data_IF_476231637388
#
_entry.id   IF_476231637388
#
_cell.length_a   1.000
_cell.length_b   1.000
_cell.length_c   1.000
_cell.angle_alpha   90.00
_cell.angle_beta   90.00
_cell.angle_gamma   90.00
#
_symmetry.space_group_name_H-M   'P 1'
#
loop_
_entity.id
_entity.type
_entity.pdbx_description
1 polymer ?
#
# COMPACT_ATOMS: atom_id res chain seq x y z
N UNK A 1 -22.57 8.29 19.10
CA UNK A 1 -22.78 7.50 20.50
C UNK A 1 -20.92 7.08 20.42
N UNK A 2 -20.12 8.15 21.12
CA UNK A 2 -18.35 7.60 21.19
C UNK A 2 -18.12 7.31 22.51
N UNK A 3 -17.60 6.07 22.53
CA UNK A 3 -16.46 5.66 23.58
C UNK A 3 -15.57 6.41 23.77
N UNK A 4 -14.77 7.36 24.83
CA UNK A 4 -13.66 7.62 25.12
C UNK A 4 -12.60 6.93 25.70
N UNK A 5 -11.23 6.56 24.74
CA UNK A 5 -10.26 6.06 24.97
C UNK A 5 -9.36 7.02 26.28
N UNK A 6 -9.95 6.85 27.35
CA UNK A 6 -8.77 8.03 28.31
C UNK A 6 -8.32 6.31 28.94
N UNK A 7 -7.32 5.76 28.61
CA UNK A 7 -6.79 4.55 29.62
C UNK A 7 -5.38 5.29 30.85
N UNK A 8 -5.53 5.29 31.67
CA UNK A 8 -5.06 5.90 32.88
C UNK A 8 -3.61 5.16 32.90
N UNK A 9 -2.62 4.58 31.92
CA UNK A 9 -1.47 4.39 31.95
C UNK A 9 -0.67 4.65 31.22
N UNK A 10 -0.74 6.38 30.89
CA UNK A 10 0.25 7.07 30.52
C UNK A 10 0.91 8.07 31.93
N UNK A 11 1.82 7.13 32.57
CA UNK A 11 2.53 7.27 33.34
C UNK A 11 4.34 7.15 32.18
N UNK A 12 4.70 8.08 31.84
CA UNK A 12 6.42 8.21 31.63
C UNK A 12 6.73 7.06 30.58
N UNK A 13 6.70 6.64 29.84
CA UNK A 13 7.56 5.76 29.29
C UNK A 13 8.80 6.64 28.82
N UNK A 14 9.92 6.53 29.52
CA UNK A 14 11.16 6.69 29.62
C UNK A 14 11.67 5.01 28.70
N UNK A 15 12.18 5.96 28.12
CA UNK A 15 13.56 5.08 26.63
C UNK A 15 13.16 3.52 27.49
N UNK A 16 12.52 2.40 26.80
CA UNK A 16 12.26 1.26 27.08
C UNK A 16 14.06 0.91 26.64
N UNK A 17 14.36 0.10 27.02
CA UNK A 17 16.27 -0.56 27.09
C UNK A 17 15.99 -0.62 25.43
N UNK A 18 17.09 -0.46 25.10
CA UNK A 18 17.11 -0.84 23.36
C UNK A 18 17.78 -1.95 22.80
N UNK A 19 17.81 -2.88 23.56
CA UNK A 19 17.84 -4.13 23.80
C UNK A 19 16.79 -4.81 23.43
N UNK A 20 16.74 -5.57 22.14
CA UNK A 20 15.76 -6.23 21.60
C UNK A 20 15.14 -7.13 23.11
N UNK A 21 13.95 -7.30 23.20
CA UNK A 21 12.90 -7.88 24.01
C UNK A 21 13.60 -9.39 24.11
N UNK A 22 13.31 -9.62 22.65
CA UNK A 22 14.15 -11.16 22.33
C UNK A 22 15.34 -11.42 22.52
N UNK A 23 16.19 -10.38 22.86
CA UNK A 23 17.72 -10.80 23.46
C UNK A 23 17.70 -11.40 24.45
N UNK A 24 17.32 -10.85 25.55
CA UNK A 24 16.87 -10.59 26.95
C UNK A 24 16.09 -12.50 27.10
N UNK A 25 14.75 -12.39 26.48
CA UNK A 25 14.54 -13.70 26.40
C UNK A 25 14.71 -14.43 26.27
N UNK A 26 15.89 -15.17 25.19
CA UNK A 26 16.84 -15.93 24.20
C UNK A 26 18.32 -15.64 24.59
N UNK A 27 19.15 -15.69 26.12
CA UNK A 27 20.38 -15.77 26.26
C UNK A 27 20.89 -16.30 24.98
N UNK A 28 20.58 -17.61 25.12
CA UNK A 28 21.55 -18.83 24.37
C UNK A 28 21.55 -18.75 22.46
N UNK A 29 21.01 -18.04 22.26
CA UNK A 29 20.59 -17.67 20.84
C UNK A 29 21.88 -17.25 19.82
N UNK A 30 22.62 -17.59 19.18
CA UNK A 30 23.76 -17.25 19.06
C UNK A 30 23.26 -16.63 17.32
N UNK A 31 22.12 -16.54 17.01
CA UNK A 31 21.70 -15.40 15.56
C UNK A 31 20.20 -15.90 15.80
N UNK A 32 19.48 -14.77 16.13
CA UNK A 32 17.87 -14.38 15.92
C UNK A 32 17.74 -13.75 14.33
N UNK A 33 16.66 -14.65 13.57
CA UNK A 33 16.58 -14.05 12.27
C UNK A 33 14.63 -13.32 12.25
N UNK A 34 14.43 -12.13 11.84
CA UNK A 34 12.69 -12.36 11.08
C UNK A 34 12.24 -13.43 9.94
N UNK A 35 11.24 -13.33 9.28
CA UNK A 35 11.18 -14.26 8.63
C UNK A 35 9.75 -13.60 7.11
N UNK A 36 9.83 -13.73 6.55
CA UNK A 36 8.90 -13.52 5.32
C UNK A 36 7.84 -14.10 5.23
N UNK A 37 7.59 -14.86 6.15
CA UNK A 37 6.28 -16.05 6.01
C UNK A 37 5.13 -15.39 6.50
N UNK A 38 4.07 -15.37 5.91
CA UNK A 38 2.88 -14.62 6.25
C UNK A 38 1.75 -15.57 7.63
N UNK A 39 2.37 -16.41 7.45
CA UNK A 39 1.79 -17.49 9.04
C UNK A 39 2.26 -17.82 9.90
N UNK A 40 1.90 -16.95 11.09
CA UNK A 40 1.95 -17.13 12.16
C UNK A 40 2.16 -18.80 12.97
N UNK A 41 3.03 -19.41 13.69
CA UNK A 41 3.40 -20.74 14.16
C UNK A 41 3.34 -20.38 15.66
N UNK A 42 3.73 -19.47 16.34
CA UNK A 42 3.88 -19.06 17.72
C UNK A 42 2.18 -18.23 17.39
N UNK A 43 1.29 -18.01 18.97
CA UNK A 43 0.42 -17.67 19.55
C UNK A 43 0.44 -16.29 20.18
N UNK A 44 2.31 -16.18 20.46
CA UNK A 44 2.57 -15.56 21.62
C UNK A 44 3.39 -14.36 21.51
N UNK A 45 4.94 -14.11 21.86
CA UNK A 45 5.85 -13.65 21.25
C UNK A 45 6.88 -14.50 21.74
N UNK A 46 6.54 -15.96 21.91
CA UNK A 46 7.71 -16.76 21.49
C UNK A 46 8.35 -16.84 19.96
N UNK A 47 9.40 -17.24 20.20
CA UNK A 47 10.22 -18.02 18.15
C UNK A 47 8.95 -18.44 17.94
N UNK A 48 9.21 -18.25 16.34
CA UNK A 48 8.39 -19.35 15.25
C UNK A 48 8.90 -20.78 15.61
N UNK A 49 7.70 -21.50 14.99
CA UNK A 49 8.37 -23.12 15.35
C UNK A 49 8.98 -23.55 14.63
N UNK A 50 9.49 -24.98 14.39
CA UNK A 50 10.57 -25.21 13.48
C UNK A 50 10.13 -25.59 12.07
N UNK A 51 8.84 -26.14 11.88
CA UNK A 51 8.19 -26.25 10.38
C UNK A 51 7.96 -24.77 9.56
N UNK A 52 7.84 -23.63 10.53
CA UNK A 52 7.70 -22.28 8.96
C UNK A 52 8.88 -21.56 9.79
N UNK A 53 10.38 -22.23 9.94
CA UNK A 53 11.98 -21.47 10.47
C UNK A 53 12.91 -22.30 9.12
N UNK A 54 13.00 -23.05 8.52
CA UNK A 54 13.62 -23.82 7.55
C UNK A 54 13.16 -23.41 6.15
N UNK A 55 14.19 -22.33 5.73
CA UNK A 55 14.40 -21.93 4.22
C UNK A 55 13.90 -20.61 4.09
N UNK A 56 13.72 -19.55 5.17
CA UNK A 56 12.84 -18.12 5.49
C UNK A 56 13.04 -17.15 6.20
N UNK A 57 14.10 -17.42 7.16
CA UNK A 57 14.94 -15.88 7.28
C UNK A 57 14.79 -14.47 6.31
N UNK A 58 14.62 -13.50 6.76
CA UNK A 58 14.92 -12.38 6.29
C UNK A 58 15.64 -11.40 6.96
N UNK A 59 16.55 -11.26 6.35
CA UNK A 59 17.75 -10.77 7.01
C UNK A 59 18.03 -8.97 7.21
N UNK A 60 16.49 -8.71 7.49
CA UNK A 60 16.42 -7.11 7.38
C UNK A 60 16.74 -7.08 9.31
N UNK A 61 15.90 -7.89 9.64
CA UNK A 61 16.30 -7.63 11.45
C UNK A 61 17.02 -9.28 11.59
N UNK A 62 17.79 -8.34 12.78
CA UNK A 62 18.82 -10.47 13.24
C UNK A 62 19.87 -9.55 14.37
N UNK A 63 19.75 -10.43 14.82
CA UNK A 63 20.62 -10.56 16.14
C UNK A 63 21.77 -11.31 15.95
N UNK A 64 23.08 -11.08 16.23
CA UNK A 64 24.22 -11.63 16.00
C UNK A 64 24.87 -11.69 17.61
N UNK A 65 25.27 -13.06 17.86
CA UNK A 65 26.21 -12.89 19.15
C UNK A 65 27.75 -12.98 18.73
N UNK A 66 29.12 -13.07 19.26
CA UNK A 66 30.13 -13.06 18.95
C UNK A 66 30.82 -14.99 18.52
N UNK A 67 29.95 -15.81 18.80
CA UNK A 67 29.71 -17.10 18.46
C UNK A 67 29.61 -16.99 16.66
N UNK A 68 28.78 -16.43 16.02
CA UNK A 68 28.07 -16.48 14.68
C UNK A 68 29.55 -15.65 13.92
N UNK A 69 30.52 -15.43 14.45
CA UNK A 69 31.46 -14.69 13.64
C UNK A 69 32.16 -15.93 12.50
N UNK A 70 32.21 -17.04 12.46
CA UNK A 70 32.55 -17.82 11.57
C UNK A 70 32.08 -18.03 10.02
N UNK A 71 30.46 -18.03 10.85
CA UNK A 71 28.97 -18.05 9.59
C UNK A 71 28.96 -16.88 9.33
N UNK A 72 29.34 -15.16 9.54
CA UNK A 72 29.01 -14.09 9.29
C UNK A 72 29.90 -13.73 8.24
N UNK A 73 31.43 -14.12 8.38
CA UNK A 73 32.18 -14.43 7.52
C UNK A 73 32.15 -15.22 6.16
N UNK A 74 32.03 -16.51 6.43
CA UNK A 74 31.08 -17.31 5.23
C UNK A 74 30.46 -16.74 4.60
N UNK A 75 29.42 -16.20 5.04
CA UNK A 75 28.45 -15.78 4.38
C UNK A 75 28.62 -14.33 3.56
N UNK A 76 29.53 -13.54 4.26
CA UNK A 76 29.88 -12.35 3.58
C UNK A 76 30.88 -13.07 2.02
N UNK A 77 32.16 -13.65 2.26
CA UNK A 77 32.62 -14.60 1.35
C UNK A 77 32.13 -15.15 -0.05
N UNK A 78 30.62 -15.97 0.56
CA UNK A 78 29.95 -16.11 -0.41
C UNK A 78 29.42 -15.26 -1.17
N UNK A 79 28.81 -13.88 -0.93
CA UNK A 79 28.45 -12.96 -1.68
C UNK A 79 29.45 -11.93 -2.24
N UNK A 80 30.37 -12.08 -1.30
CA UNK A 80 31.61 -10.98 -2.53
C UNK A 80 32.10 -12.01 -3.79
N UNK A 81 32.37 -13.27 -3.59
CA UNK A 81 32.61 -14.31 -4.34
C UNK A 81 31.82 -14.64 -5.86
N UNK A 82 30.66 -14.03 -5.82
CA UNK A 82 29.50 -14.43 -6.97
C UNK A 82 28.04 -13.18 -6.64
N UNK A 83 28.28 -12.07 -7.31
CA UNK A 83 27.80 -11.00 -7.32
C UNK A 83 26.03 -10.93 -7.58
N UNK A 84 25.54 -12.89 -8.27
CA UNK A 84 24.16 -13.03 -8.04
C UNK A 84 23.99 -13.70 -7.14
N UNK A 85 24.55 -14.37 -6.54
CA UNK A 85 24.45 -14.82 -5.06
C UNK A 85 23.38 -14.23 -4.14
N UNK A 86 22.13 -13.83 -4.24
CA UNK A 86 21.23 -13.07 -3.17
C UNK A 86 21.38 -13.13 -2.04
N UNK A 87 21.93 -12.29 -1.38
CA UNK A 87 22.54 -12.01 0.10
C UNK A 87 21.43 -13.20 1.22
N UNK A 88 20.15 -13.00 1.28
CA UNK A 88 18.77 -13.64 2.04
C UNK A 88 18.93 -15.04 1.37
N UNK A 89 19.42 -15.72 0.38
CA UNK A 89 19.30 -17.21 -0.16
C UNK A 89 20.39 -17.43 0.10
N UNK A 90 21.47 -16.88 0.39
CA UNK A 90 23.13 -17.22 0.58
C UNK A 90 23.18 -17.28 2.35
N UNK A 91 22.57 -16.74 2.92
CA UNK A 91 22.03 -16.54 4.77
C UNK A 91 21.45 -17.80 4.88
N UNK A 92 20.25 -18.07 4.35
CA UNK A 92 19.63 -19.42 3.98
C UNK A 92 20.18 -20.61 4.02
N UNK A 93 21.02 -20.68 2.58
CA UNK A 93 21.55 -22.03 2.23
C UNK A 93 22.85 -22.44 3.00
N UNK A 94 23.12 -21.52 3.55
CA UNK A 94 24.22 -21.39 4.78
C UNK A 94 24.19 -21.91 6.39
N UNK A 95 23.37 -20.75 6.82
CA UNK A 95 22.99 -20.78 7.89
C UNK A 95 21.74 -22.18 8.30
N UNK A 96 20.78 -22.10 7.64
CA UNK A 96 19.55 -22.82 7.59
C UNK A 96 19.40 -24.40 7.22
N UNK A 97 20.38 -24.72 6.03
CA UNK A 97 20.29 -26.11 4.96
C UNK A 97 19.90 -27.30 6.09
N UNK A 98 21.00 -27.33 6.98
CA UNK A 98 21.34 -28.08 7.86
C UNK A 98 20.52 -27.68 9.76
N UNK A 99 19.88 -26.99 9.42
CA UNK A 99 19.17 -26.60 10.92
C UNK A 99 17.74 -27.91 11.55
N UNK A 100 18.41 -28.16 12.51
CA UNK A 100 17.79 -29.21 13.65
C UNK A 100 16.95 -28.76 14.37
N UNK A 101 15.99 -29.73 15.24
CA UNK A 101 15.62 -29.32 16.21
C UNK A 101 16.13 -29.92 17.33
N UNK A 102 16.07 -29.00 18.70
CA UNK A 102 17.30 -29.63 20.13
C UNK A 102 16.06 -30.54 20.59
N UNK A 103 16.54 -32.10 20.90
CA UNK A 103 15.98 -32.74 21.31
C UNK A 103 15.67 -32.11 23.00
N UNK A 104 14.83 -32.05 23.67
CA UNK A 104 14.33 -31.40 25.12
C UNK A 104 13.89 -30.09 24.98
N UNK A 105 14.34 -29.45 24.21
CA UNK A 105 14.14 -27.89 24.08
C UNK A 105 12.26 -27.26 23.70
N UNK A 106 11.82 -26.47 24.45
CA UNK A 106 10.66 -26.47 24.01
C UNK A 106 10.19 -24.49 23.46
N UNK A 107 11.67 -24.03 23.59
CA UNK A 107 11.64 -22.54 23.17
C UNK A 107 12.14 -22.28 21.63
N UNK A 108 12.04 -23.41 20.80
CA UNK A 108 11.72 -23.25 19.17
C UNK A 108 13.19 -23.37 18.18
N UNK A 109 14.60 -22.78 19.72
CA UNK A 109 15.31 -22.99 19.37
C UNK A 109 16.72 -24.11 18.38
N UNK A 110 16.64 -23.79 17.04
CA UNK A 110 17.34 -24.65 16.32
C UNK A 110 18.95 -25.14 16.38
N UNK A 111 19.72 -26.03 16.32
CA UNK A 111 20.68 -26.20 16.00
C UNK A 111 21.27 -26.19 14.54
N UNK A 112 21.98 -24.98 14.51
CA UNK A 112 22.89 -24.55 12.74
C UNK A 112 23.97 -24.64 12.42
N UNK A 113 24.54 -24.36 11.36
CA UNK A 113 25.44 -24.48 11.41
C UNK A 113 26.55 -25.19 11.35
N UNK A 114 26.11 -26.36 11.10
CA UNK A 114 26.84 -27.47 11.40
C UNK A 114 27.03 -28.12 12.87
N UNK A 115 26.05 -27.63 13.38
CA UNK A 115 25.73 -27.54 14.66
C UNK A 115 26.37 -27.32 15.63
N UNK A 116 27.16 -25.96 14.97
CA UNK A 116 27.41 -25.07 16.03
C UNK A 116 26.99 -24.21 16.59
N UNK A 117 26.10 -23.70 16.10
CA UNK A 117 24.90 -22.58 16.43
C UNK A 117 23.67 -22.53 16.92
N UNK A 118 23.36 -21.57 17.70
CA UNK A 118 21.37 -22.26 18.29
C UNK A 118 20.99 -21.00 17.56
N UNK A 119 19.81 -21.20 16.44
CA UNK A 119 19.22 -20.27 15.65
C UNK A 119 17.83 -20.17 15.63
N UNK A 120 17.30 -19.08 16.51
CA UNK A 120 15.73 -18.51 16.23
C UNK A 120 15.22 -17.75 15.13
N UNK A 121 13.86 -18.43 14.82
CA UNK A 121 13.20 -16.96 14.09
C UNK A 121 12.42 -16.18 14.93
N UNK A 122 12.19 -15.19 14.78
CA UNK A 122 11.26 -13.95 15.32
C UNK A 122 9.78 -14.69 14.75
N UNK A 123 8.90 -14.28 15.82
CA UNK A 123 7.99 -14.32 15.33
C UNK A 123 7.28 -13.30 14.47
N UNK A 124 6.62 -13.71 13.59
CA UNK A 124 6.22 -12.28 12.20
C UNK A 124 5.17 -11.64 12.52
N UNK A 125 4.54 -12.00 13.94
CA UNK A 125 3.34 -11.02 14.82
C UNK A 125 3.33 -9.77 15.40
N UNK A 126 5.42 -10.10 15.54
CA UNK A 126 5.24 -8.80 16.47
C UNK A 126 7.22 -8.26 15.58
N UNK A 127 7.37 -9.08 14.85
CA UNK A 127 8.65 -8.61 14.23
C UNK A 127 8.18 -8.80 12.62
N UNK A 128 7.45 -7.88 12.52
CA UNK A 128 6.28 -7.66 11.16
C UNK A 128 6.88 -7.41 9.76
N UNK A 129 6.76 -8.38 8.73
CA UNK A 129 7.26 -8.04 7.57
C UNK A 129 5.81 -7.15 6.89
N UNK A 130 6.32 -6.40 5.53
CA UNK A 130 5.59 -5.38 5.55
C UNK A 130 4.13 -6.24 5.22
N UNK A 131 3.84 -7.50 4.76
CA UNK A 131 2.71 -8.28 4.55
C UNK A 131 2.12 -8.52 5.49
N UNK A 132 2.54 -8.99 6.91
CA UNK A 132 1.98 -9.20 8.13
C UNK A 132 1.45 -8.60 8.71
N UNK A 133 2.04 -7.41 8.49
CA UNK A 133 1.60 -5.73 9.34
C UNK A 133 -0.04 -5.32 8.38
N UNK A 134 0.32 -5.50 6.72
CA UNK A 134 -1.45 -5.44 6.62
C UNK A 134 -2.03 -6.22 6.83
N UNK A 135 -1.77 -7.68 6.74
CA UNK A 135 -3.16 -8.58 7.40
C UNK A 135 -3.60 -8.85 8.61
N UNK A 136 -2.80 -7.57 9.44
CA UNK A 136 -3.17 -7.50 10.89
C UNK A 136 -2.80 -8.76 11.53
N UNK A 137 -1.93 -9.32 11.56
CA UNK A 137 -1.86 -10.42 11.38
C UNK A 137 -1.90 -10.32 13.82
N UNK A 138 -0.78 -9.69 13.97
CA UNK A 138 -0.53 -8.87 15.64
C UNK A 138 -2.11 -8.54 15.64
N UNK A 139 -3.36 -7.81 15.00
CA UNK A 139 -4.51 -7.86 16.06
C UNK A 139 -4.89 -8.91 16.03
N UNK A 140 -4.97 -9.97 15.24
CA UNK A 140 -4.78 -11.63 15.22
C UNK A 140 -4.86 -12.27 16.39
N UNK A 141 -4.10 -12.01 17.05
CA UNK A 141 -3.30 -12.59 18.16
C UNK A 141 -3.52 -11.76 19.72
N UNK A 142 -3.90 -10.45 19.57
CA UNK A 142 -3.99 -9.51 20.35
C UNK A 142 -2.50 -8.89 20.85
N UNK A 143 -1.86 -8.87 19.90
CA UNK A 143 0.19 -8.65 20.45
C UNK A 143 -0.07 -7.42 19.75
N UNK A 144 1.44 -6.54 20.40
CA UNK A 144 1.80 -5.56 19.95
C UNK A 144 2.71 -5.17 18.75
N UNK A 145 2.99 -4.59 17.35
CA UNK A 145 3.79 -5.10 17.22
C UNK A 145 5.15 -4.60 17.76
N UNK A 146 6.45 -4.99 18.00
CA UNK A 146 7.60 -4.42 18.03
C UNK A 146 8.53 -3.37 16.96
N UNK A 147 8.63 -4.63 15.78
CA UNK A 147 9.61 -3.87 14.49
C UNK A 147 8.64 -4.01 13.65
N UNK A 148 8.79 -3.00 12.35
CA UNK A 148 8.18 -3.32 11.19
C UNK A 148 9.38 -3.28 10.29
N UNK A 149 9.73 -4.52 9.42
CA UNK A 149 10.62 -4.14 8.12
C UNK A 149 9.92 -4.82 7.06
N UNK A 150 9.82 -3.52 6.25
CA UNK A 150 8.65 -3.77 5.25
C UNK A 150 9.39 -4.07 3.84
N UNK A 151 9.53 -5.48 3.90
CA UNK A 151 10.06 -6.57 2.69
C UNK A 151 8.58 -6.96 2.15
N UNK A 152 8.76 -7.25 0.98
CA UNK A 152 7.95 -8.08 0.16
C UNK A 152 6.41 -6.90 -0.44
N UNK A 153 7.92 -5.59 -0.67
CA UNK A 153 6.76 -4.77 -0.97
C UNK A 153 6.76 -3.78 -2.19
N UNK A 154 5.94 -3.31 -3.05
CA UNK A 154 6.37 -3.18 -4.43
C UNK A 154 6.55 -1.37 -4.51
N UNK A 155 6.79 -1.00 -5.81
CA UNK A 155 7.39 0.53 -5.48
C UNK A 155 8.35 0.99 -4.72
N UNK A 156 9.71 -0.30 -4.71
CA UNK A 156 11.09 0.50 -3.72
C UNK A 156 11.20 0.72 -3.05
N UNK A 157 12.19 1.83 -2.53
CA UNK A 157 11.88 3.07 -1.28
C UNK A 157 10.98 3.95 -1.19
N UNK A 158 10.36 3.85 -1.87
CA UNK A 158 9.15 5.00 -2.35
C UNK A 158 7.82 4.57 -1.60
N UNK A 159 7.60 2.91 -2.35
CA UNK A 159 6.91 2.45 -1.60
C UNK A 159 6.94 2.13 -0.36
N UNK A 160 8.26 1.64 0.04
CA UNK A 160 8.17 1.39 1.72
C UNK A 160 7.63 2.68 2.27
N UNK A 161 8.57 3.52 2.38
CA UNK A 161 8.31 4.74 2.76
C UNK A 161 6.70 5.13 3.28
N UNK A 162 6.21 5.12 1.70
CA UNK A 162 4.41 5.56 1.46
C UNK A 162 3.94 4.16 2.29
N UNK A 163 3.89 3.69 2.40
CA UNK A 163 3.56 2.22 3.46
C UNK A 163 3.72 2.25 5.07
N UNK A 164 4.76 3.14 5.47
CA UNK A 164 4.63 3.21 6.63
C UNK A 164 4.09 4.33 7.19
N UNK A 165 3.55 5.65 6.58
CA UNK A 165 2.91 6.60 5.99
C UNK A 165 1.78 6.07 6.36
N UNK A 166 1.08 5.46 5.94
CA UNK A 166 0.19 4.69 5.50
C UNK A 166 -0.72 4.36 6.56
N UNK A 167 0.44 3.33 7.35
CA UNK A 167 0.28 2.99 8.98
C UNK A 167 0.92 3.86 10.40
N UNK A 168 1.02 4.84 9.83
CA UNK A 168 1.67 6.10 10.78
C UNK A 168 2.54 5.71 11.53
N UNK A 169 3.79 4.77 10.63
CA UNK A 169 4.65 4.62 11.62
C UNK A 169 5.92 5.26 11.00
N UNK A 170 5.81 6.27 10.10
CA UNK A 170 6.58 7.05 9.76
C UNK A 170 6.28 8.55 10.30
N UNK A 171 7.58 9.22 10.58
CA UNK A 171 7.48 10.67 11.07
C UNK A 171 7.94 11.12 10.42
N UNK A 172 6.76 12.55 9.74
CA UNK A 172 7.27 13.13 8.25
C UNK A 172 7.81 14.86 9.14
N UNK A 173 8.57 15.40 8.88
CA UNK A 173 8.90 16.92 9.08
C UNK A 173 7.99 17.60 8.26
N UNK A 174 7.53 18.92 9.62
CA UNK A 174 6.69 20.10 9.12
C UNK A 174 6.15 20.49 7.79
N UNK A 175 7.38 20.74 7.01
CA UNK A 175 7.05 20.91 5.53
C UNK A 175 6.05 19.58 4.74
N UNK A 176 6.38 18.69 5.31
CA UNK A 176 5.21 17.19 4.19
C UNK A 176 3.41 18.11 4.84
N UNK A 177 3.20 18.48 5.67
CA UNK A 177 2.19 19.18 5.82
C UNK A 177 1.57 20.23 5.19
N UNK A 178 2.29 20.70 4.63
CA UNK A 178 2.10 22.22 3.35
C UNK A 178 2.69 22.47 2.10
N UNK A 179 1.67 22.83 1.33
CA UNK A 179 2.14 22.62 -0.32
C UNK A 179 1.79 24.05 -0.67
N UNK A 180 2.61 24.57 -1.50
CA UNK A 180 2.73 25.96 -2.21
C UNK A 180 1.16 26.49 -2.90
N UNK A 181 0.67 25.45 -3.36
CA UNK A 181 -1.00 25.45 -4.07
C UNK A 181 -1.42 25.04 -2.86
N UNK A 182 -1.23 24.14 -2.35
CA UNK A 182 -2.91 23.50 -1.91
C UNK A 182 -2.87 22.12 -2.03
N UNK A 183 -4.17 21.58 -1.81
CA UNK A 183 -4.41 19.94 -1.47
C UNK A 183 -5.62 19.73 -2.29
N UNK A 184 -5.74 18.31 -3.34
CA UNK A 184 -7.06 17.74 -3.20
C UNK A 184 -7.12 16.68 -2.73
N UNK A 185 -8.13 16.70 -2.07
CA UNK A 185 -8.64 15.21 -1.69
C UNK A 185 -10.47 14.79 -1.90
N UNK A 186 -10.64 13.54 -1.81
CA UNK A 186 -12.11 12.99 -2.50
C UNK A 186 -12.34 11.81 -1.46
N UNK A 187 -13.94 11.93 -1.25
CA UNK A 187 -14.28 10.73 -0.65
C UNK A 187 -14.38 9.18 -1.74
N UNK A 188 -13.86 8.59 -1.48
CA UNK A 188 -14.10 7.26 -2.12
C UNK A 188 -14.90 6.67 -2.33
N UNK A 189 -15.71 6.79 -2.82
CA UNK A 189 -17.61 6.64 -2.96
C UNK A 189 -17.00 5.11 -3.51
N UNK A 190 -17.28 3.98 -2.97
CA UNK A 190 -17.35 2.56 -3.59
C UNK A 190 -18.49 1.70 -3.24
N UNK A 191 -18.95 1.17 -4.39
CA UNK A 191 -20.53 0.77 -4.17
C UNK A 191 -20.56 -0.91 -3.51
N UNK A 192 -20.93 -0.90 -2.72
CA UNK A 192 -21.36 -2.66 -2.36
C UNK A 192 -21.39 -3.32 -2.82
N UNK A 193 -22.03 -3.04 -4.08
CA UNK A 193 -22.07 -4.36 -5.11
C UNK A 193 -21.31 -4.42 -5.48
N UNK A 194 -20.12 -3.47 -5.68
CA UNK A 194 -18.56 -4.11 -5.78
C UNK A 194 -17.67 -4.74 -5.36
N UNK A 195 -18.17 -4.34 -4.03
CA UNK A 195 -17.22 -4.93 -2.81
C UNK A 195 -18.21 -6.17 -2.25
N UNK A 196 -19.25 -6.78 -2.55
CA UNK A 196 -19.96 -8.26 -2.84
C UNK A 196 -19.69 -8.83 -3.90
N UNK A 197 -19.34 -7.79 -5.17
CA UNK A 197 -19.02 -8.99 -6.15
C UNK A 197 -17.72 -9.60 -5.97
N UNK A 198 -16.57 -8.96 -5.79
CA UNK A 198 -15.51 -9.39 -5.28
C UNK A 198 -15.16 -10.30 -3.94
N UNK A 199 -15.82 -10.57 -3.00
CA UNK A 199 -16.20 -10.90 -1.61
C UNK A 199 -16.46 -12.39 -2.74
N UNK A 200 -17.33 -12.56 -3.42
CA UNK A 200 -18.33 -13.67 -3.30
C UNK A 200 -17.35 -14.53 -4.55
N UNK A 201 -16.79 -13.33 -5.13
CA UNK A 201 -15.70 -14.22 -6.69
C UNK A 201 -15.92 -15.58 -6.29
N UNK A 202 -15.85 -16.52 -7.73
CA UNK A 202 -15.36 -17.76 -7.33
C UNK A 202 -13.83 -17.87 -7.73
N UNK A 203 -12.89 -17.79 -7.32
CA UNK A 203 -11.36 -17.12 -7.25
C UNK A 203 -10.90 -19.01 -7.69
N UNK A 204 -10.10 -18.53 -8.33
CA UNK A 204 -9.21 -19.68 -9.35
C UNK A 204 -7.97 -18.84 -9.79
N UNK A 205 -7.04 -19.80 -10.41
CA UNK A 205 -5.97 -19.30 -11.37
C UNK A 205 -6.73 -18.73 -12.70
N UNK A 206 -7.84 -18.75 -13.67
CA UNK A 206 -8.39 -17.92 -14.59
C UNK A 206 -8.19 -16.49 -14.44
N UNK A 207 -7.96 -16.20 -15.49
CA UNK A 207 -8.06 -14.84 -16.18
C UNK A 207 -9.81 -14.27 -15.57
N UNK A 208 -10.55 -14.87 -16.52
CA UNK A 208 -11.83 -14.38 -15.71
C UNK A 208 -12.85 -14.58 -14.31
N UNK A 209 -11.83 -14.82 -13.15
CA UNK A 209 -11.49 -14.87 -12.13
C UNK A 209 -11.40 -13.60 -11.61
N UNK A 210 -10.45 -12.85 -12.35
CA UNK A 210 -9.53 -11.01 -12.03
C UNK A 210 -11.14 -10.52 -12.05
N UNK A 211 -12.35 -10.87 -13.12
CA UNK A 211 -13.18 -9.43 -13.29
C UNK A 211 -13.56 -8.86 -12.33
N UNK A 212 -14.21 -9.49 -10.85
CA UNK A 212 -14.85 -8.64 -9.83
C UNK A 212 -13.56 -7.95 -9.50
N UNK A 213 -12.61 -8.02 -9.41
CA UNK A 213 -10.86 -7.33 -8.73
C UNK A 213 -11.34 -6.10 -9.89
N UNK A 214 -10.82 -6.55 -10.97
CA UNK A 214 -11.15 -5.41 -11.90
C UNK A 214 -11.89 -4.01 -11.87
N UNK A 215 -13.21 -5.08 -11.68
CA UNK A 215 -14.70 -4.32 -11.74
C UNK A 215 -14.56 -3.01 -10.62
N UNK A 216 -14.00 -3.85 -9.51
CA UNK A 216 -13.49 -2.77 -7.87
C UNK A 216 -12.63 -1.86 -8.19
N UNK A 217 -11.63 -2.26 -8.46
CA UNK A 217 -10.67 -1.16 -8.84
C UNK A 217 -10.53 -0.25 -9.58
N UNK A 218 -10.73 -0.82 -11.29
CA UNK A 218 -11.10 0.37 -12.13
C UNK A 218 -12.08 1.57 -11.89
N UNK A 219 -13.24 0.99 -11.14
CA UNK A 219 -14.06 2.22 -10.19
C UNK A 219 -13.63 3.25 -9.71
N UNK A 220 -12.69 2.68 -8.92
CA UNK A 220 -11.60 3.91 -8.01
C UNK A 220 -10.22 4.54 -8.77
N UNK A 221 -10.39 3.93 -9.43
CA UNK A 221 -9.06 4.44 -10.66
C UNK A 221 -9.78 5.63 -11.63
N UNK A 222 -10.93 5.49 -11.60
CA UNK A 222 -11.37 6.90 -12.52
C UNK A 222 -11.63 7.51 -11.88
N UNK A 223 -11.58 7.61 -10.50
CA UNK A 223 -11.74 9.10 -9.41
C UNK A 223 -10.88 9.13 -9.38
N UNK A 224 -9.55 8.56 -9.35
CA UNK A 224 -8.14 8.81 -8.93
C UNK A 224 -7.56 9.38 -10.28
N UNK A 225 -8.01 9.34 -11.49
CA UNK A 225 -7.23 9.62 -12.55
C UNK A 225 -7.69 11.43 -12.31
N UNK A 226 -9.02 11.50 -12.30
CA UNK A 226 -9.93 12.73 -12.51
C UNK A 226 -9.34 13.68 -11.28
N UNK A 227 -9.02 13.16 -10.20
CA UNK A 227 -8.57 13.81 -9.17
C UNK A 227 -6.59 14.23 -9.23
N UNK A 228 -6.45 13.67 -9.83
CA UNK A 228 -4.91 13.68 -10.41
C UNK A 228 -4.63 14.83 -11.41
N UNK A 229 -5.43 14.55 -12.76
CA UNK A 229 -5.92 15.90 -13.38
C UNK A 229 -6.28 16.55 -13.20
N UNK A 230 -7.66 17.27 -12.49
CA UNK A 230 -7.51 18.38 -12.04
C UNK A 230 -6.32 19.00 -10.77
N UNK A 231 -5.80 18.72 -9.93
CA UNK A 231 -4.90 18.97 -8.81
C UNK A 231 -3.91 19.80 -10.36
N UNK A 232 -3.30 18.67 -11.22
CA UNK A 232 -2.66 19.44 -11.60
C UNK A 232 -2.94 20.47 -12.86
N UNK A 233 -4.09 20.54 -13.09
CA UNK A 233 -4.61 22.14 -13.90
C UNK A 233 -5.22 22.92 -12.97
N UNK A 234 -5.41 22.68 -11.52
CA UNK A 234 -5.25 23.91 -10.26
C UNK A 234 -3.85 24.37 -10.07
N UNK A 235 -2.96 24.37 -10.89
CA UNK A 235 -1.72 25.04 -10.49
C UNK A 235 -0.93 23.80 -10.47
N UNK A 236 -0.79 22.84 -10.25
CA UNK A 236 -0.03 21.52 -9.40
C UNK A 236 -0.25 20.99 -7.74
N UNK A 237 -1.50 21.35 -7.65
CA UNK A 237 -1.45 20.57 -6.08
C UNK A 237 -1.57 19.45 -5.86
N UNK A 238 -1.29 19.34 -4.67
CA UNK A 238 -0.98 17.67 -4.17
C UNK A 238 -2.30 17.19 -4.08
N UNK A 239 -2.40 15.43 -4.60
CA UNK A 239 -3.46 15.02 -4.65
C UNK A 239 -3.70 13.60 -3.12
N UNK A 240 -4.55 14.20 -2.36
CA UNK A 240 -4.58 12.74 -1.15
C UNK A 240 -5.25 11.70 -1.71
N UNK A 241 -4.52 10.60 -1.78
CA UNK A 241 -4.87 9.62 -2.46
C UNK A 241 -5.58 8.47 -1.61
N UNK A 242 -6.93 7.95 -2.30
CA UNK A 242 -7.88 7.52 -1.32
C UNK A 242 -7.39 6.06 -0.93
N UNK A 243 -7.90 5.22 0.29
CA UNK A 243 -7.82 3.89 0.75
C UNK A 243 -8.59 3.65 -0.30
N UNK A 244 -7.57 2.20 -1.24
CA UNK A 244 -8.40 2.05 -2.38
C UNK A 244 -8.74 0.27 -1.78
N UNK A 245 -9.71 -0.25 -1.89
CA UNK A 245 -10.24 -1.50 -2.22
C UNK A 245 -9.95 -2.24 -3.13
N UNK A 246 -9.44 -3.56 -2.97
CA UNK A 246 -9.09 -4.69 -3.93
C UNK A 246 -10.06 -5.61 -3.82
N UNK A 247 -10.31 -6.56 -4.48
CA UNK A 247 -10.79 -7.81 -4.53
C UNK A 247 -9.82 -9.30 -4.10
N UNK A 248 -8.57 -8.67 -4.56
CA UNK A 248 -7.23 -9.54 -4.66
C UNK A 248 -6.00 -9.32 -4.18
N UNK A 249 -5.46 -10.13 -3.35
CA UNK A 249 -4.05 -9.87 -3.31
C UNK A 249 -2.97 -9.87 -4.27
N UNK A 250 -1.44 -8.96 -4.29
CA UNK A 250 -0.95 -9.09 -5.20
C UNK A 250 0.35 -9.85 -4.89
N UNK A 251 0.97 -11.09 -5.46
CA UNK A 251 2.37 -11.26 -5.31
C UNK A 251 3.19 -11.31 -6.86
N UNK A 252 4.30 -11.97 -6.50
CA UNK A 252 5.50 -12.09 -7.69
C UNK A 252 4.93 -13.40 -9.01
N UNK A 253 3.78 -14.44 -7.85
CA UNK A 253 3.41 -15.98 -8.51
C UNK A 253 2.08 -15.96 -8.68
N UNK A 254 2.06 -16.75 -9.74
CA UNK A 254 0.47 -17.11 -9.61
C UNK A 254 -0.38 -17.48 -8.47
N UNK A 255 -1.77 -17.16 -8.21
CA UNK A 255 -2.40 -17.72 -6.96
C UNK A 255 -4.08 -17.51 -6.79
N UNK A 256 -4.35 -18.18 -6.27
CA UNK A 256 -6.07 -17.77 -6.64
C UNK A 256 -6.57 -16.65 -5.82
N UNK A 257 -6.04 -15.61 -5.82
CA UNK A 257 -6.26 -14.36 -5.38
C UNK A 257 -5.56 -14.00 -3.88
N UNK A 258 -5.40 -15.20 -2.98
CA UNK A 258 -4.76 -15.16 -1.81
C UNK A 258 -3.58 -15.28 -1.88
N UNK A 259 -2.33 -14.58 -1.45
CA UNK A 259 -0.96 -15.38 -0.75
C UNK A 259 -0.56 -16.55 -0.47
N UNK A 260 -0.22 -18.07 -0.94
CA UNK A 260 -0.41 -18.93 0.40
C UNK A 260 -0.21 -18.88 1.27
N UNK A 261 -1.08 -19.37 2.18
CA UNK A 261 -1.12 -19.57 4.13
C UNK A 261 -1.42 -18.09 4.37
N UNK A 262 -1.82 -17.14 3.37
CA UNK A 262 -2.03 -15.98 3.89
C UNK A 262 -3.94 -15.74 4.59
N UNK A 263 -4.02 -14.80 5.78
CA UNK A 263 -5.48 -15.19 5.98
C UNK A 263 -6.20 -13.68 6.32
N UNK A 264 -5.88 -13.40 5.18
CA UNK A 264 -6.61 -11.79 4.63
C UNK A 264 -7.81 -12.15 4.33
N UNK A 265 -9.11 -11.47 4.51
CA UNK A 265 -10.40 -11.56 4.12
C UNK A 265 -10.52 -10.76 2.92
N UNK A 266 -11.03 -10.84 2.15
CA UNK A 266 -11.39 -10.31 0.67
C UNK A 266 -12.62 -9.77 0.55
N UNK A 267 -13.16 -8.80 -0.14
CA UNK A 267 -11.84 -7.98 -0.45
C UNK A 267 -11.63 -6.91 0.97
N UNK A 268 -10.39 -6.04 0.26
CA UNK A 268 -9.60 -5.23 1.57
C UNK A 268 -9.65 -3.89 1.43
N UNK A 269 -8.98 -3.22 2.17
CA UNK A 269 -8.57 -1.64 2.26
C UNK A 269 -6.97 -1.91 1.84
N UNK A 270 -6.18 -1.94 0.95
CA UNK A 270 -4.94 -1.95 0.35
C UNK A 270 -4.30 -0.94 0.50
N UNK A 271 -3.18 -0.61 0.99
CA UNK A 271 -1.62 0.10 0.62
C UNK A 271 -1.78 0.39 -0.68
N UNK A 272 -1.42 1.56 -1.30
CA UNK A 272 -1.47 2.20 -2.49
C UNK A 272 -0.36 1.58 -3.47
N UNK A 273 0.64 1.36 -2.93
CA UNK A 273 1.74 0.17 -4.11
C UNK A 273 1.38 -1.12 -4.23
N UNK A 274 -0.52 -1.76 -3.73
CA UNK A 274 -0.60 -3.00 -4.55
C UNK A 274 -1.06 -2.83 -5.99
N UNK A 275 -1.58 -1.29 -5.97
CA UNK A 275 -2.25 -0.47 -7.53
C UNK A 275 -1.69 0.56 -8.37
N UNK A 276 -0.53 0.99 -7.88
CA UNK A 276 -0.21 2.25 -7.85
C UNK A 276 1.73 1.84 -7.97
N UNK A 277 1.83 2.16 -9.32
CA UNK A 277 3.76 2.38 -9.01
C UNK A 277 4.10 3.74 -8.21
N UNK A 278 4.17 3.95 -7.26
CA UNK A 278 4.87 4.81 -6.31
C UNK A 278 6.15 5.66 -6.63
N UNK A 279 7.10 4.63 -6.89
CA UNK A 279 8.38 4.71 -7.33
C UNK A 279 8.39 5.41 -8.81
N UNK A 280 7.42 5.62 -10.00
CA UNK A 280 6.82 5.94 -11.02
C UNK A 280 6.51 7.26 -11.01
N UNK A 281 5.20 7.44 -9.81
CA UNK A 281 5.18 8.48 -9.24
C UNK A 281 5.70 9.67 -8.53
N UNK A 282 6.68 9.04 -7.98
CA UNK A 282 7.68 9.80 -6.81
C UNK A 282 8.92 10.68 -7.82
N UNK A 283 8.94 10.09 -8.70
CA UNK A 283 10.04 10.29 -9.89
C UNK A 283 8.92 11.53 -10.63
N UNK A 284 7.63 11.23 -10.61
CA UNK A 284 7.13 12.32 -11.98
C UNK A 284 6.31 13.27 -11.57
N UNK A 285 5.87 13.41 -10.10
CA UNK A 285 5.47 14.08 -9.47
C UNK A 285 5.86 14.45 -8.07
N UNK A 286 7.11 14.68 -7.60
CA UNK A 286 7.72 15.14 -6.40
C UNK A 286 6.77 15.81 -5.89
N UNK A 287 6.45 15.65 -4.47
CA UNK A 287 5.36 16.49 -3.58
C UNK A 287 4.06 16.61 -4.15
N UNK A 288 3.65 15.79 -5.40
CA UNK A 288 2.59 15.86 -5.91
C UNK A 288 1.64 14.92 -5.46
N UNK A 289 1.66 14.22 -4.78
CA UNK A 289 0.50 13.39 -3.71
C UNK A 289 0.65 12.86 -2.08
N UNK A 290 0.09 12.33 -1.48
CA UNK A 290 0.08 12.24 -0.47
C UNK A 290 -0.87 10.81 0.03
N UNK A 291 -0.28 9.77 1.20
CA UNK A 291 -1.00 8.66 1.24
C UNK A 291 -2.76 8.97 2.10
N UNK A 292 -3.31 7.63 1.75
CA UNK A 292 -5.01 7.95 2.30
C UNK A 292 -4.92 8.41 3.88
N UNK A 293 -3.93 8.12 4.74
CA UNK A 293 -4.20 8.30 6.47
C UNK A 293 -3.92 10.19 6.71
N UNK A 294 -3.41 10.85 5.71
CA UNK A 294 -2.30 12.24 5.81
C UNK A 294 -3.42 13.00 6.40
N UNK A 295 -4.80 13.30 6.01
CA UNK A 295 -5.71 14.04 6.51
C UNK A 295 -6.12 13.69 7.74
N UNK A 296 -6.31 12.60 8.20
CA UNK A 296 -6.39 12.00 9.56
C UNK A 296 -5.30 12.25 10.91
N UNK A 297 -4.15 12.53 10.08
CA UNK A 297 -3.24 12.98 11.19
C UNK A 297 -3.44 14.43 12.20
N UNK A 298 -3.04 14.33 13.34
CA UNK A 298 -2.95 15.59 14.03
C UNK A 298 -2.47 16.79 13.51
N UNK A 299 -1.50 16.45 12.47
CA UNK A 299 -0.54 17.60 11.64
C UNK A 299 -1.23 18.24 10.98
N UNK A 300 -2.30 17.32 10.85
CA UNK A 300 -3.35 18.09 9.33
C UNK A 300 -4.81 18.71 9.91
N UNK A 301 -4.41 18.99 11.33
CA UNK A 301 -5.48 19.85 11.82
C UNK A 301 -5.56 21.19 11.52
N UNK A 302 -4.80 21.86 11.11
CA UNK A 302 -4.93 23.32 10.52
C UNK A 302 -5.58 23.14 8.61
N UNK A 303 -4.87 22.30 8.16
CA UNK A 303 -5.35 21.73 6.80
C UNK A 303 -6.68 21.68 6.77
N UNK A 304 -7.35 20.79 7.42
CA UNK A 304 -8.71 20.55 7.95
C UNK A 304 -9.53 21.78 7.84
N UNK A 305 -8.80 22.31 8.87
CA UNK A 305 -9.78 23.99 9.12
C UNK A 305 -9.66 24.75 7.64
N UNK A 306 -8.89 24.64 7.34
CA UNK A 306 -9.11 25.48 5.91
C UNK A 306 -9.48 25.14 4.70
N UNK A 307 -10.15 23.67 4.85
CA UNK A 307 -10.98 22.76 3.88
C UNK A 307 -12.49 24.03 3.03
N UNK A 308 -12.50 24.07 1.72
CA UNK A 308 -13.56 23.95 1.29
C UNK A 308 -14.24 22.96 0.45
N UNK A 309 -15.98 22.36 1.09
CA UNK A 309 -16.74 20.94 0.56
C UNK A 309 -17.14 21.79 -1.28
N UNK A 310 -16.38 20.46 -1.86
CA UNK A 310 -16.63 20.12 -3.75
C UNK A 310 -17.94 19.26 -3.27
N UNK A 311 -18.86 19.18 -3.66
CA UNK A 311 -20.07 18.58 -3.47
C UNK A 311 -20.18 18.61 -5.52
N UNK A 312 -20.29 17.37 -5.91
CA UNK A 312 -20.90 16.77 -7.02
C UNK A 312 -21.93 16.79 -7.06
N UNK A 313 -22.52 17.40 -7.48
CA UNK A 313 -24.37 16.86 -7.37
C UNK A 313 -25.06 15.73 -8.03
N UNK A 314 -26.35 15.22 -7.91
CA UNK A 314 -26.91 14.01 -8.50
C UNK A 314 -27.45 15.18 -10.30
N UNK A 315 -27.63 13.98 -10.76
CA UNK A 315 -28.23 14.53 -12.31
C UNK A 315 -29.23 15.07 -12.12
N UNK A 316 -29.31 15.90 -12.84
CA UNK A 316 -30.76 17.59 -12.77
C UNK A 316 -31.11 18.35 -11.36
N UNK A 317 -30.20 17.91 -10.51
CA UNK A 317 -30.26 18.23 -9.03
C UNK A 317 -30.41 20.19 -9.65
N UNK A 318 -31.43 20.64 -9.18
CA UNK A 318 -31.36 22.37 -9.32
C UNK A 318 -30.20 23.06 -8.16
N UNK A 319 -29.62 24.30 -8.46
CA UNK A 319 -28.61 24.88 -7.31
C UNK A 319 -27.30 25.08 -7.74
N UNK A 320 -26.77 24.15 -8.54
CA UNK A 320 -25.38 23.27 -8.81
C UNK A 320 -24.96 24.37 -10.05
N UNK A 321 -23.56 24.71 -10.01
CA UNK A 321 -22.82 25.38 -10.75
C UNK A 321 -22.57 25.08 -12.41
N UNK A 322 -22.70 25.06 -13.05
CA UNK A 322 -22.52 24.79 -14.50
C UNK A 322 -20.48 24.98 -14.89
N UNK A 323 -20.39 25.41 -14.34
CA UNK A 323 -18.73 25.99 -14.41
C UNK A 323 -18.41 27.26 -15.38
N UNK A 324 -19.61 27.81 -15.72
CA UNK A 324 -19.28 29.43 -16.95
C UNK A 324 -18.61 30.63 -15.76
N UNK A 325 -19.15 30.46 -14.47
CA UNK A 325 -17.82 31.63 -13.97
C UNK A 325 -18.22 30.69 -11.78
N UNK A 326 -17.02 31.65 -11.78
CA UNK A 326 -16.61 31.18 -10.52
C UNK A 326 -17.26 30.46 -9.95
N UNK A 327 -17.78 29.28 -9.13
CA UNK A 327 -18.93 29.08 -8.09
C UNK A 327 -18.84 29.73 -6.71
N UNK A 328 -20.21 29.97 -6.61
CA UNK A 328 -20.26 30.54 -5.28
C UNK A 328 -20.23 29.87 -4.18
N UNK A 329 -19.44 30.75 -3.26
CA UNK A 329 -19.42 29.62 -1.85
C UNK A 329 -20.10 29.45 -1.05
N UNK A 330 -21.55 28.85 -0.51
CA UNK A 330 -22.36 28.83 0.38
C UNK A 330 -22.00 27.57 0.85
N UNK A 331 -22.57 28.15 2.37
CA UNK A 331 -22.13 27.28 3.75
C UNK A 331 -20.82 26.45 3.91
N UNK A 332 -19.77 27.17 3.37
CA UNK A 332 -18.57 26.55 3.42
C UNK A 332 -17.64 25.63 2.28
N UNK A 333 -19.12 25.60 1.19
CA UNK A 333 -18.95 24.86 0.48
C UNK A 333 -19.42 25.10 -1.51
N UNK A 334 -18.99 24.35 -2.25
CA UNK A 334 -19.58 24.69 -3.41
C UNK A 334 -20.31 23.37 -4.05
N UNK A 335 -20.90 23.93 -4.70
CA UNK A 335 -21.88 22.86 -5.55
C UNK A 335 -21.90 22.86 -7.03
N UNK A 336 -21.16 21.82 -7.70
CA UNK A 336 -20.97 21.61 -8.95
C UNK A 336 -22.13 20.57 -9.95
N UNK A 337 -22.56 20.94 -11.10
CA UNK A 337 -23.20 20.04 -11.93
C UNK A 337 -21.68 18.66 -11.88
N UNK A 338 -22.35 17.94 -12.31
CA UNK A 338 -21.40 16.19 -13.02
C UNK A 338 -21.42 16.58 -14.40
N UNK A 339 -20.22 15.94 -14.43
CA UNK A 339 -19.35 15.72 -16.27
C UNK A 339 -19.25 16.92 -16.86
N UNK A 340 -18.64 17.58 -15.59
CA UNK A 340 -18.04 19.03 -16.67
C UNK A 340 -16.92 19.02 -17.37
N UNK A 341 -16.04 19.79 -18.44
CA UNK A 341 -15.23 19.80 -18.56
C UNK A 341 -13.76 20.20 -17.86
N UNK A 342 -12.67 19.81 -18.52
CA UNK A 342 -11.73 20.16 -17.17
C UNK A 342 -11.73 21.95 -17.29
N UNK A 343 -11.73 22.63 -18.17
CA UNK A 343 -12.42 24.30 -18.43
C UNK A 343 -13.33 24.49 -17.38
N UNK A 344 -14.31 24.46 -17.62
CA UNK A 344 -15.28 24.39 -16.75
C UNK A 344 -14.70 24.16 -14.78
N UNK A 345 -14.53 23.17 -14.83
CA UNK A 345 -13.71 23.11 -13.37
C UNK A 345 -12.89 24.19 -12.94
N UNK A 346 -11.83 24.21 -13.61
CA UNK A 346 -11.25 25.69 -13.38
C UNK A 346 -11.61 26.75 -13.09
N UNK A 347 -12.82 27.34 -14.19
CA UNK A 347 -13.37 28.71 -14.26
C UNK A 347 -13.89 28.48 -12.88
N UNK A 348 -14.63 27.26 -12.20
CA UNK A 348 -15.61 27.34 -11.17
C UNK A 348 -14.75 27.27 -9.81
N UNK A 349 -13.80 26.78 -9.90
CA UNK A 349 -12.49 26.54 -8.97
C UNK A 349 -11.40 27.63 -8.70
N UNK A 350 -11.82 28.50 -9.54
CA UNK A 350 -10.96 29.78 -9.78
C UNK A 350 -10.85 30.31 -8.70
N UNK A 351 -9.48 30.13 -8.05
CA UNK A 351 -8.80 31.37 -6.84
C UNK A 351 -8.63 30.87 -5.21
N UNK A 352 -9.60 29.26 -5.31
CA UNK A 352 -10.73 28.29 -4.77
C UNK A 352 -9.23 27.91 -3.32
N UNK A 353 -8.33 27.55 -4.09
CA UNK A 353 -6.85 27.36 -3.47
C UNK A 353 -5.97 28.37 -2.74
N UNK A 354 -6.40 29.59 -3.42
CA UNK A 354 -5.83 30.54 -2.53
C UNK A 354 -6.07 31.23 -0.93
N UNK A 355 -7.79 30.56 -1.52
CA UNK A 355 -8.20 31.06 0.25
C UNK A 355 -8.36 29.91 0.98
N UNK A 356 -8.64 28.94 0.54
CA UNK A 356 -8.68 27.17 1.35
C UNK A 356 -7.53 26.43 0.94
N UNK A 357 -6.66 25.60 1.94
CA UNK A 357 -5.78 25.08 1.49
C UNK A 357 -5.95 23.53 1.17
N UNK A 358 -7.25 22.92 1.20
CA UNK A 358 -7.62 22.37 1.20
C UNK A 358 -8.76 22.09 -0.07
N UNK A 359 -9.32 21.66 -0.90
CA UNK A 359 -10.46 21.00 -1.50
C UNK A 359 -10.49 19.63 -1.35
N UNK A 360 -11.96 19.48 -1.19
CA UNK A 360 -12.33 18.27 -0.76
C UNK A 360 -13.73 17.82 -1.17
N UNK A 361 -13.64 16.85 -2.45
CA UNK A 361 -14.44 16.41 -3.08
C UNK A 361 -15.21 15.43 -2.55
N UNK A 362 -16.90 15.43 -2.69
CA UNK A 362 -17.89 14.43 -2.33
C UNK A 362 -18.81 14.49 -3.61
N UNK A 363 -19.68 13.36 -3.42
CA UNK A 363 -20.79 12.90 -4.37
C UNK A 363 -19.78 12.17 -5.90
N UNK A 364 -19.01 11.60 -5.80
CA UNK A 364 -18.08 11.07 -6.84
C UNK A 364 -17.32 11.55 -7.23
N UNK A 365 -15.70 11.69 -7.05
CA UNK A 365 -15.11 12.37 -7.87
C UNK A 365 -14.70 12.03 -9.84
N UNK A 366 -15.37 10.75 -9.94
CA UNK A 366 -14.99 9.89 -11.10
C UNK A 366 -16.60 10.07 -11.84
N UNK A 367 -17.69 11.11 -11.44
CA UNK A 367 -18.24 11.76 -12.43
C UNK A 367 -18.26 13.44 -12.54
N UNK A 368 -17.41 14.07 -11.75
CA UNK A 368 -17.00 15.67 -11.79
C UNK A 368 -16.75 15.92 -13.12
N UNK A 369 -15.65 15.13 -13.75
CA UNK A 369 -14.47 15.35 -14.92
C UNK A 369 -15.08 14.77 -16.32
N UNK A 370 -15.30 15.14 -17.33
CA UNK A 370 -15.18 14.61 -18.59
C UNK A 370 -14.03 15.16 -19.63
N UNK A 371 -13.33 14.11 -20.07
CA UNK A 371 -12.06 14.23 -20.53
C UNK A 371 -11.84 14.87 -21.88
N UNK A 372 -11.80 14.98 -22.70
CA UNK A 372 -11.53 15.25 -24.61
C UNK A 372 -10.73 14.69 -24.80
N UNK A 373 -10.82 13.92 -25.85
CA UNK A 373 -9.70 12.68 -26.65
C UNK A 373 -8.00 13.30 -26.49
N UNK A 374 -8.07 14.75 -26.81
CA UNK A 374 -6.42 15.42 -26.63
C UNK A 374 -6.29 15.48 -25.38
N UNK A 375 -7.01 15.75 -24.46
CA UNK A 375 -6.89 15.63 -22.95
C UNK A 375 -6.10 14.38 -22.29
N UNK A 376 -7.07 12.96 -22.78
CA UNK A 376 -6.92 11.65 -22.35
C UNK A 376 -5.50 11.10 -23.48
N UNK A 377 -5.17 11.91 -24.47
CA UNK A 377 -3.47 11.77 -24.85
C UNK A 377 -2.51 12.37 -24.21
N UNK A 378 -3.16 13.95 -24.01
CA UNK A 378 -2.25 14.90 -23.17
C UNK A 378 -1.45 13.80 -21.55
N UNK A 379 -2.42 13.43 -20.86
CA UNK A 379 -2.64 12.99 -19.85
C UNK A 379 -2.12 11.41 -19.79
N UNK A 380 -2.19 10.51 -20.61
CA UNK A 380 -2.02 9.67 -20.89
C UNK A 380 -0.47 8.98 -21.14
N UNK A 381 0.24 10.03 -21.51
CA UNK A 381 1.94 9.70 -21.84
C UNK A 381 2.42 9.77 -20.36
N UNK A 382 1.98 10.71 -19.07
CA UNK A 382 2.24 10.66 -17.72
C UNK A 382 1.58 8.91 -17.28
N UNK A 383 0.35 9.37 -17.17
CA UNK A 383 -0.53 8.63 -15.98
C UNK A 383 -0.36 7.24 -16.44
N UNK A 384 -0.52 7.08 -17.47
CA UNK A 384 -0.42 5.61 -17.99
C UNK A 384 1.22 4.56 -17.09
N UNK A 385 1.83 5.43 -16.77
CA UNK A 385 2.90 5.13 -15.97
C UNK A 385 2.70 4.58 -14.69
N UNK A 386 1.74 5.64 -14.03
CA UNK A 386 1.70 5.22 -12.64
C UNK A 386 0.84 4.10 -11.97
N UNK A 387 0.19 3.03 -12.42
CA UNK A 387 -0.24 1.95 -12.25
C UNK A 387 0.54 1.40 -12.20
N UNK A 388 0.33 -0.03 -11.22
CA UNK A 388 1.31 -1.31 -11.22
C UNK A 388 0.72 -2.05 -11.98
N UNK A 389 1.32 -3.46 -11.76
CA UNK A 389 0.70 -4.95 -11.92
C UNK A 389 -0.28 -5.58 -11.08
N UNK A 390 -0.85 -6.29 -11.80
CA UNK A 390 -1.76 -7.81 -10.91
C UNK A 390 -1.18 -8.94 -11.56
N UNK A 391 -0.80 -10.12 -10.82
CA UNK A 391 -0.02 -11.44 -11.21
C UNK A 391 -0.97 -12.01 -10.02
N UNK A 392 -1.75 -13.22 -10.92
CA UNK A 392 -2.48 -13.74 -10.09
C UNK A 392 -2.96 -15.09 -10.96
N UNK A 393 -2.90 -15.15 -12.43
CA UNK A 393 -3.20 -15.79 -13.50
C UNK A 393 -2.35 -16.94 -13.53
N UNK A 394 -2.65 -18.30 -13.89
CA UNK A 394 -2.10 -19.61 -14.45
C UNK A 394 -1.76 -19.04 -15.74
N UNK A 395 -1.36 -18.29 -16.63
CA UNK A 395 -1.14 -18.35 -18.16
C UNK A 395 0.32 -18.07 -18.36
N UNK A 396 0.59 -18.31 -19.74
CA UNK A 396 1.63 -17.92 -20.25
C UNK A 396 2.19 -16.53 -19.92
N UNK A 397 3.59 -16.38 -19.64
CA UNK A 397 4.03 -15.29 -19.31
C UNK A 397 3.41 -13.79 -19.35
N UNK A 398 3.38 -13.06 -18.40
CA UNK A 398 2.65 -11.80 -18.52
C UNK A 398 1.87 -11.54 -17.08
N UNK A 399 1.78 -9.75 -16.56
CA UNK A 399 0.86 -9.79 -15.66
C UNK A 399 -0.52 -8.51 -16.85
N UNK A 400 -1.40 -8.61 -15.55
CA UNK A 400 -2.43 -7.66 -15.95
C UNK A 400 -2.15 -6.63 -15.62
N UNK A 401 -1.77 -5.21 -16.27
CA UNK A 401 -1.62 -3.83 -16.07
C UNK A 401 -2.83 -3.11 -15.50
N UNK A 402 -2.91 -2.21 -14.56
CA UNK A 402 -4.41 -1.17 -14.22
C UNK A 402 -3.86 -0.50 -15.13
N UNK A 403 -5.33 -0.02 -15.44
CA UNK A 403 -5.31 1.25 -16.69
C UNK A 403 -6.48 2.01 -15.98
N UNK A 404 -5.43 3.60 -15.65
CA UNK A 404 -6.37 4.72 -15.37
C UNK A 404 -7.39 4.89 -16.66
N UNK A 405 -7.75 4.63 -17.62
CA UNK A 405 -8.26 5.15 -18.65
C UNK A 405 -9.24 4.32 -19.23
N UNK A 406 -9.19 2.91 -18.32
CA UNK A 406 -10.13 1.86 -18.68
C UNK A 406 -11.94 2.16 -19.37
N UNK A 407 -12.19 3.13 -19.13
CA UNK A 407 -13.66 3.51 -18.95
C UNK A 407 -13.67 4.39 -20.67
N UNK A 408 -12.44 4.95 -21.56
CA UNK A 408 -12.73 5.52 -22.13
C UNK A 408 -12.44 5.11 -23.49
N UNK A 409 -12.80 4.41 -24.53
CA UNK A 409 -12.83 4.09 -26.02
C UNK A 409 -12.24 4.93 -26.52
N UNK A 410 -11.45 3.87 -27.11
CA UNK A 410 -10.43 4.45 -27.99
C UNK A 410 -8.85 4.85 -27.44
N UNK A 411 -8.91 4.93 -26.54
CA UNK A 411 -7.23 4.91 -25.69
C UNK A 411 -6.21 4.52 -26.27
N UNK A 412 -5.11 4.79 -26.08
CA UNK A 412 -4.12 3.98 -26.01
C UNK A 412 -3.31 3.71 -24.59
N UNK A 413 -3.66 2.31 -24.38
CA UNK A 413 -2.91 1.42 -22.83
C UNK A 413 -1.38 1.71 -22.60
N UNK A 414 -0.34 1.51 -21.78
CA UNK A 414 0.49 1.23 -21.14
C UNK A 414 1.75 0.95 -22.16
N UNK A 415 1.31 -0.08 -22.88
CA UNK A 415 1.61 -0.86 -24.36
C UNK A 415 1.61 -1.00 -25.33
N UNK A 416 0.96 0.40 -25.62
CA UNK A 416 0.60 0.87 -27.05
C UNK A 416 -0.54 0.25 -27.58
N UNK A 417 -1.54 -0.59 -27.19
CA UNK A 417 -2.40 -0.90 -27.50
C UNK A 417 -3.67 -0.49 -27.59
N UNK A 418 -4.81 -0.27 -28.82
CA UNK A 418 -6.17 0.68 -28.78
C UNK A 418 -6.93 0.05 -27.88
N UNK A 419 -7.21 0.35 -26.80
CA UNK A 419 -8.63 -0.66 -25.99
C UNK A 419 -9.99 0.17 -26.59
N UNK A 420 -10.32 -1.22 -27.94
CA UNK A 420 -11.46 -0.46 -28.56
C UNK A 420 -13.14 -1.20 -27.89
N UNK A 421 -13.89 -0.40 -27.28
CA UNK A 421 -15.26 -0.99 -26.38
C UNK A 421 -14.83 -0.88 -25.03
N UNK A 422 -15.73 -1.83 -24.66
CA UNK A 422 -15.61 -2.83 -22.99
C UNK A 422 -14.35 -3.22 -22.77
N UNK A 423 -13.57 -2.55 -21.73
CA UNK A 423 -12.37 -2.97 -20.92
C UNK A 423 -12.32 -4.58 -20.31
N UNK A 424 -11.52 -4.73 -20.64
CA UNK A 424 -11.08 -6.77 -20.76
C UNK A 424 -9.71 -6.75 -19.68
N UNK A 425 -9.69 -7.62 -19.07
CA UNK A 425 -8.08 -8.11 -18.04
C UNK A 425 -7.54 -8.69 -19.59
N UNK A 426 -6.25 -8.15 -19.62
CA UNK A 426 -5.20 -8.45 -20.65
C UNK A 426 -4.10 -8.78 -20.08
N UNK A 427 -3.31 -9.63 -20.66
CA UNK A 427 -2.00 -9.98 -19.99
C UNK A 427 -1.16 -9.03 -20.93
N UNK A 428 -0.15 -8.48 -20.49
CA UNK A 428 0.73 -7.66 -21.49
C UNK A 428 1.93 -7.08 -20.67
N UNK A 429 2.66 -6.95 -21.36
CA UNK A 429 3.24 -7.81 -23.20
C UNK A 429 3.17 -8.96 -23.46
#
# INVERSE_FOLDING_TARGET
PGLPLNNPHRQSLGAQHPVPQPSAQYPDADVLASSDVVSSTSRTEDLEGPASSRGVANIGIMLFRPKALAFAKEWTEAMEKDEKYWDQNAFNDILLSDAQDVPGRTDNLLKAYKGSLLVGILPVSIFCSGQTYKEGLFRKLGLEPYVIHATFQFSGTAGKRHRLREWGAWKDPPEWWTHPIGFLSYDNDVPEALLEAARTANLSYALPSTLPHFALVNHQLRSMRNALVLASELGGAATVLPSIWVGLDRWWAPHDGRLPNSRIDLPFAAPADLVLDLEMMSGKLPNGFREHSFLSKPEAAELNASRLLVTICQDAEEGCAAGDAAAEVQDGGVRLQPGRSLEQLRVALSGALEKHKLLHFTGGMGRALILSPEEVERFGSRLNSFTSIHCCVKAPVGHIWYDLFWDIPGHTDRHQRTQQGEWKPQLGP
#
